data_IF_061834412117
#
_entry.id   IF_061834412117
#
_cell.length_a   1.000
_cell.length_b   1.000
_cell.length_c   1.000
_cell.angle_alpha   90.00
_cell.angle_beta   90.00
_cell.angle_gamma   90.00
#
_symmetry.space_group_name_H-M   'P 1'
#
loop_
_entity.id
_entity.type
_entity.pdbx_description
1 polymer ?
#
# COMPACT_ATOMS: atom_id res chain seq x y z
N UNK A 1 -51.23 24.28 26.98
CA UNK A 1 -50.11 23.54 26.68
C UNK A 1 -50.10 22.04 26.95
N UNK A 2 -49.37 21.56 26.37
CA UNK A 2 -49.43 19.78 26.08
C UNK A 2 -48.72 19.58 25.38
N UNK A 3 -47.51 19.79 24.83
CA UNK A 3 -46.37 19.19 23.48
C UNK A 3 -45.45 19.15 24.13
N UNK A 4 -45.03 19.18 25.42
CA UNK A 4 -43.25 19.13 25.81
C UNK A 4 -43.13 17.62 26.21
N UNK A 5 -44.22 16.59 26.31
CA UNK A 5 -43.90 15.02 26.35
C UNK A 5 -43.31 14.30 25.43
N UNK A 6 -44.27 14.61 24.30
CA UNK A 6 -44.59 13.94 23.15
C UNK A 6 -43.18 13.80 22.56
N UNK A 7 -42.56 15.36 22.13
CA UNK A 7 -41.58 15.65 21.89
C UNK A 7 -40.05 15.00 22.28
N UNK A 8 -39.78 15.10 23.88
CA UNK A 8 -38.76 14.20 24.39
C UNK A 8 -38.98 12.83 24.23
N UNK A 9 -39.68 12.28 24.06
CA UNK A 9 -40.01 10.88 23.80
C UNK A 9 -39.89 10.32 22.33
N UNK A 10 -40.12 11.45 21.42
CA UNK A 10 -39.64 11.52 19.88
C UNK A 10 -38.14 11.28 19.45
N UNK A 11 -37.67 12.30 20.46
CA UNK A 11 -35.95 12.54 20.58
C UNK A 11 -35.59 10.86 20.99
N UNK A 12 -35.77 10.92 22.38
CA UNK A 12 -35.31 9.61 22.79
C UNK A 12 -35.13 8.48 21.90
N UNK A 13 -36.86 8.16 21.17
CA UNK A 13 -36.50 6.95 20.74
C UNK A 13 -35.62 7.24 19.22
N UNK A 14 -35.54 7.86 18.93
CA UNK A 14 -35.09 8.08 17.32
C UNK A 14 -33.01 8.16 17.80
N UNK A 15 -32.93 8.39 18.88
CA UNK A 15 -31.33 7.88 19.44
C UNK A 15 -31.30 7.05 19.30
N UNK A 16 -32.26 5.58 20.03
CA UNK A 16 -31.97 4.77 20.20
C UNK A 16 -31.79 3.65 18.58
N UNK A 17 -32.39 4.39 17.64
CA UNK A 17 -32.50 3.85 16.82
C UNK A 17 -31.52 4.43 15.89
N UNK A 18 -31.08 4.84 16.15
CA UNK A 18 -29.64 5.64 15.30
C UNK A 18 -28.14 4.83 16.18
N UNK A 19 -28.03 4.22 17.75
CA UNK A 19 -27.33 4.18 17.95
C UNK A 19 -27.16 2.61 17.98
N UNK A 20 -28.21 2.19 17.54
CA UNK A 20 -28.13 0.45 17.28
C UNK A 20 -27.95 -0.11 15.76
N UNK A 21 -27.92 1.06 14.90
CA UNK A 21 -27.32 1.44 13.75
C UNK A 21 -25.30 1.20 13.60
N UNK A 22 -25.24 1.82 14.87
CA UNK A 22 -23.90 1.99 14.39
C UNK A 22 -23.07 1.06 15.41
N UNK A 23 -23.26 -0.21 15.17
CA UNK A 23 -22.84 -1.33 16.39
C UNK A 23 -22.08 -2.28 15.14
N UNK A 24 -22.32 -1.79 14.09
CA UNK A 24 -22.12 -2.85 12.78
C UNK A 24 -20.99 -2.01 11.69
N UNK A 25 -19.89 -1.46 12.55
CA UNK A 25 -18.96 -0.87 11.71
C UNK A 25 -17.40 -1.76 11.95
N UNK A 26 -17.53 -3.11 11.89
CA UNK A 26 -16.44 -4.08 11.65
C UNK A 26 -16.33 -4.70 10.36
N UNK A 27 -15.69 -3.83 9.26
CA UNK A 27 -15.68 -3.93 8.05
C UNK A 27 -15.71 -2.84 6.42
N UNK A 28 -16.17 -2.03 6.66
CA UNK A 28 -15.63 -1.05 6.08
C UNK A 28 -14.62 -0.15 5.60
N UNK A 29 -13.96 -0.30 6.40
CA UNK A 29 -12.29 0.43 5.81
C UNK A 29 -11.05 -0.06 5.94
N UNK A 30 -10.86 -0.82 4.61
CA UNK A 30 -9.41 -1.44 4.45
C UNK A 30 -9.16 -0.82 2.54
N UNK A 31 -9.65 -0.50 1.99
CA UNK A 31 -9.47 -0.69 0.32
C UNK A 31 -8.59 0.43 0.29
N UNK A 32 -8.75 1.67 0.76
CA UNK A 32 -8.06 3.06 0.07
C UNK A 32 -6.47 2.95 0.67
N UNK A 33 -6.33 2.37 2.29
CA UNK A 33 -5.18 2.60 2.89
C UNK A 33 -4.12 1.77 2.39
N UNK A 34 -4.32 0.37 2.16
CA UNK A 34 -3.70 -0.87 1.42
C UNK A 34 -3.17 -0.18 0.09
N UNK A 35 -3.99 -0.01 -0.77
CA UNK A 35 -3.89 0.46 -1.95
C UNK A 35 -2.54 1.58 -2.11
N UNK A 36 -3.12 2.34 -1.28
CA UNK A 36 -1.84 3.49 -1.05
C UNK A 36 -0.57 2.70 -0.33
N UNK A 37 -0.72 1.88 0.93
CA UNK A 37 0.68 0.90 1.10
C UNK A 37 1.48 0.43 0.10
N UNK A 38 0.48 0.14 -0.89
CA UNK A 38 0.82 -1.10 -2.16
C UNK A 38 1.86 -0.17 -2.99
N UNK A 39 1.18 1.15 -3.35
CA UNK A 39 1.72 1.99 -3.96
C UNK A 39 3.48 2.89 -3.19
N UNK A 40 3.18 3.19 -2.20
CA UNK A 40 4.66 3.35 -1.63
C UNK A 40 5.64 1.66 -1.37
N UNK A 41 4.47 0.83 -1.42
CA UNK A 41 6.00 -0.43 -1.23
C UNK A 41 6.68 -0.53 -2.71
N UNK A 42 5.88 -0.02 -3.90
CA UNK A 42 5.87 -0.33 -4.95
C UNK A 42 7.44 0.55 -5.21
N UNK A 43 7.03 2.09 -5.04
CA UNK A 43 7.74 3.20 -5.06
C UNK A 43 9.21 2.87 -4.56
N UNK A 44 9.36 2.43 -3.49
CA UNK A 44 10.48 1.79 -2.69
C UNK A 44 11.35 0.56 -2.62
N UNK A 45 10.25 -0.63 -2.64
CA UNK A 45 11.07 -1.63 -2.82
C UNK A 45 10.73 -2.43 -4.37
N UNK A 46 10.55 -1.84 -4.79
CA UNK A 46 10.14 -2.96 -6.53
C UNK A 46 11.77 -2.81 -7.13
N UNK A 47 12.64 -2.43 -7.24
CA UNK A 47 13.74 -3.03 -7.52
C UNK A 47 15.07 -3.75 -6.41
N UNK A 48 14.34 -3.76 -5.51
CA UNK A 48 14.97 -5.35 -4.82
C UNK A 48 14.33 -6.25 -4.61
N UNK A 49 12.99 -6.52 -5.42
CA UNK A 49 12.03 -7.51 -5.17
C UNK A 49 11.63 -8.11 -7.02
N UNK A 50 12.25 -7.00 -7.86
CA UNK A 50 11.97 -7.35 -9.37
C UNK A 50 12.53 -8.93 -9.56
N UNK A 51 12.53 -9.45 -10.39
CA UNK A 51 12.87 -10.48 -11.00
C UNK A 51 14.17 -10.67 -11.57
N UNK A 52 14.27 -9.34 -12.46
CA UNK A 52 16.13 -9.02 -12.52
C UNK A 52 16.73 -8.76 -12.02
N UNK A 53 17.86 -9.43 -12.21
CA UNK A 53 19.02 -8.73 -11.18
C UNK A 53 19.49 -9.80 -10.32
N UNK A 54 20.32 -9.58 -9.23
CA UNK A 54 21.07 -10.49 -8.46
C UNK A 54 19.98 -9.58 -7.19
N UNK A 55 20.17 -10.58 -5.95
CA UNK A 55 19.07 -10.18 -4.48
C UNK A 55 19.85 -8.94 -3.52
N UNK A 56 19.72 -7.93 -3.60
CA UNK A 56 19.73 -6.90 -3.04
C UNK A 56 19.55 -6.71 -1.67
N UNK A 57 20.61 -5.99 -0.58
CA UNK A 57 19.57 -5.82 0.59
C UNK A 57 18.84 -4.29 0.02
N UNK A 58 17.86 -4.56 1.03
CA UNK A 58 16.96 -2.93 0.87
C UNK A 58 17.54 -1.70 1.70
N UNK A 59 17.18 -0.98 0.76
CA UNK A 59 17.63 0.66 1.89
C UNK A 59 16.59 0.79 2.80
N UNK A 60 17.27 1.80 3.71
CA UNK A 60 16.36 2.19 4.74
C UNK A 60 14.95 2.77 4.46
N UNK A 61 14.42 3.52 3.47
CA UNK A 61 13.26 3.93 2.69
C UNK A 61 13.00 3.03 2.25
N UNK A 62 13.14 1.36 1.86
CA UNK A 62 12.46 0.33 1.85
C UNK A 62 11.83 -0.05 2.87
N UNK A 63 12.84 -0.35 4.09
CA UNK A 63 12.26 -1.14 5.20
C UNK A 63 11.03 0.06 5.85
N UNK A 64 11.37 1.35 6.16
CA UNK A 64 10.19 1.71 6.54
C UNK A 64 8.97 1.53 5.93
N UNK A 65 8.66 1.37 5.23
CA UNK A 65 7.34 0.76 4.34
C UNK A 65 7.11 -0.39 4.84
N UNK A 66 8.25 -1.59 4.61
CA UNK A 66 7.72 -3.06 4.62
C UNK A 66 7.19 -3.04 6.51
N UNK A 67 7.94 -2.53 7.39
CA UNK A 67 7.64 -2.52 8.71
C UNK A 67 5.76 -1.91 9.09
N UNK A 68 5.32 -1.68 7.77
CA UNK A 68 3.81 -0.90 8.45
C UNK A 68 3.18 -1.59 7.33
N UNK A 69 3.66 -2.17 5.91
CA UNK A 69 2.53 -2.60 5.34
C UNK A 69 1.35 -3.96 5.79
N UNK A 70 0.12 -3.78 5.94
CA UNK A 70 -0.51 -4.91 5.54
C UNK A 70 -0.16 -6.03 4.70
N UNK A 71 0.36 -6.96 5.14
CA UNK A 71 0.78 -8.51 4.69
C UNK A 71 -0.23 -9.09 3.76
N UNK A 72 -1.27 -9.30 4.37
CA UNK A 72 -2.33 -10.04 3.62
C UNK A 72 -3.29 -9.32 2.86
N UNK A 73 -3.19 -7.43 2.80
CA UNK A 73 -3.90 -7.05 2.25
C UNK A 73 -2.92 -6.66 0.80
N UNK A 74 -1.50 -6.84 0.86
CA UNK A 74 -0.60 -7.07 -0.39
C UNK A 74 -0.60 -7.92 -1.10
N UNK A 75 -0.38 -9.06 -0.14
CA UNK A 75 -0.85 -9.98 -0.71
C UNK A 75 -1.66 -10.48 -2.07
N UNK A 76 -3.12 -10.10 -1.40
CA UNK A 76 -4.21 -10.38 -2.67
C UNK A 76 -4.02 -9.32 -3.99
N UNK A 77 -3.28 -8.17 -3.76
CA UNK A 77 -3.15 -7.79 -5.25
C UNK A 77 -1.91 -8.13 -5.95
N UNK A 78 -1.11 -9.38 -5.55
CA UNK A 78 -0.20 -10.45 -6.29
C UNK A 78 -0.74 -11.50 -6.99
N UNK A 79 -0.97 -11.32 -8.24
CA UNK A 79 -1.54 -12.03 -8.94
C UNK A 79 -0.48 -12.53 -10.01
N UNK A 80 -1.06 -13.96 -10.74
CA UNK A 80 0.19 -14.40 -11.42
C UNK A 80 0.61 -13.61 -12.22
N UNK A 81 -0.40 -12.72 -12.79
CA UNK A 81 1.16 -11.50 -14.05
C UNK A 81 2.25 -10.74 -12.77
N UNK A 82 1.58 -10.33 -11.29
CA UNK A 82 2.68 -9.92 -11.12
C UNK A 82 4.00 -11.34 -10.75
N UNK A 83 3.35 -11.96 -10.23
CA UNK A 83 4.13 -13.14 -10.08
C UNK A 83 5.97 -13.21 -11.29
N UNK A 84 5.12 -13.13 -12.28
CA UNK A 84 6.08 -12.99 -13.16
C UNK A 84 6.98 -11.70 -13.17
N UNK A 85 6.62 -10.96 -12.73
CA UNK A 85 7.40 -9.89 -12.38
C UNK A 85 8.16 -9.57 -11.51
N UNK A 86 7.54 -10.22 -10.83
CA UNK A 86 8.60 -9.98 -9.17
C UNK A 86 9.35 -11.29 -8.37
N UNK A 87 9.99 -11.43 -7.60
CA UNK A 87 10.53 -12.87 -7.35
C UNK A 87 10.08 -12.67 -5.69
N UNK A 88 9.02 -14.17 -5.08
CA UNK A 88 8.77 -13.90 -4.48
C UNK A 88 9.78 -14.34 -3.07
N UNK A 89 11.28 -15.32 -3.75
CA UNK A 89 12.38 -15.40 -2.88
C UNK A 89 13.02 -13.84 -1.81
N UNK A 90 12.65 -13.12 -3.42
CA UNK A 90 13.61 -11.72 -3.26
C UNK A 90 12.60 -11.22 -2.24
N UNK A 91 10.83 -10.81 -1.75
CA UNK A 91 10.06 -10.55 -1.21
C UNK A 91 9.86 -11.26 0.01
N UNK A 92 10.48 -12.08 0.15
CA UNK A 92 10.76 -13.03 1.51
C UNK A 92 11.94 -12.31 2.13
N UNK A 93 12.86 -12.49 1.42
CA UNK A 93 14.22 -11.50 2.49
C UNK A 93 14.16 -10.16 2.16
N UNK A 94 13.30 -9.72 1.72
CA UNK A 94 13.26 -8.31 1.78
C UNK A 94 12.53 -8.09 3.23
N UNK A 95 11.73 -8.74 3.26
CA UNK A 95 10.34 -8.79 4.49
C UNK A 95 11.31 -9.46 5.72
N UNK A 96 12.32 -10.24 5.86
CA UNK A 96 12.74 -11.43 6.37
C UNK A 96 14.10 -9.56 7.19
N UNK A 97 14.78 -9.25 6.20
CA UNK A 97 16.06 -8.10 6.38
C UNK A 97 15.39 -7.21 7.27
N UNK A 98 13.76 -6.67 6.87
CA UNK A 98 13.52 -5.37 7.45
C UNK A 98 12.43 -5.89 9.08
N UNK A 99 12.69 -6.76 9.41
CA UNK A 99 12.41 -7.77 11.02
C UNK A 99 10.25 -7.79 10.48
N UNK A 100 9.94 -8.02 9.15
CA UNK A 100 8.54 -8.30 9.01
C UNK A 100 8.98 -9.66 8.16
N UNK A 101 9.20 -10.79 8.77
CA UNK A 101 9.13 -11.99 7.67
C UNK A 101 7.76 -12.39 8.03
N UNK A 102 7.65 -12.87 6.39
CA UNK A 102 6.03 -13.44 5.91
C UNK A 102 6.18 -15.04 6.83
N UNK A 103 4.95 -15.10 7.84
CA UNK A 103 4.64 -16.77 8.41
C UNK A 103 4.99 -17.31 7.70
N UNK A 104 5.31 -18.56 7.44
CA UNK A 104 5.09 -19.97 7.30
C UNK A 104 3.69 -20.60 6.48
N UNK A 105 3.36 -20.68 5.49
CA UNK A 105 2.02 -20.87 5.09
C UNK A 105 1.55 -19.68 4.78
N UNK A 106 1.48 -18.54 4.75
CA UNK A 106 1.54 -17.50 4.44
C UNK A 106 0.80 -17.09 2.88
N UNK A 107 -0.15 -17.10 2.18
CA UNK A 107 -0.52 -17.09 0.70
C UNK A 107 -0.46 -15.78 0.30
N UNK A 108 0.22 -15.73 -0.72
CA UNK A 108 0.34 -14.22 -1.80
C UNK A 108 0.09 -14.77 -3.33
N UNK A 109 -0.78 -14.79 -3.79
CA UNK A 109 -1.41 -15.41 -5.22
C UNK A 109 -0.94 -16.97 -5.45
N UNK A 110 -0.52 -17.29 -6.04
CA UNK A 110 -0.20 -19.24 -6.26
C UNK A 110 1.21 -19.12 -5.40
N UNK A 111 1.74 -18.25 -4.88
CA UNK A 111 2.92 -18.58 -3.64
C UNK A 111 2.58 -18.72 -2.59
N UNK A 112 3.32 -19.93 -1.67
CA UNK A 112 3.07 -20.06 -0.75
C UNK A 112 4.36 -20.05 0.28
N UNK A 113 4.39 -19.33 0.95
CA UNK A 113 5.37 -18.89 1.86
C UNK A 113 6.04 -20.95 2.29
N UNK A 114 7.13 -21.13 2.10
CA UNK A 114 7.73 -22.41 2.81
C UNK A 114 7.57 -22.48 4.34
N UNK A 115 7.21 -23.33 4.91
CA UNK A 115 7.09 -23.17 6.21
C UNK A 115 8.90 -23.42 6.23
N UNK A 116 9.50 -22.72 7.44
CA UNK A 116 10.77 -23.00 8.33
C UNK A 116 10.93 -24.10 8.38
N UNK A 117 11.46 -25.74 8.22
CA UNK A 117 12.06 -25.95 8.92
C UNK A 117 13.41 -25.25 9.02
N UNK A 118 13.83 -24.48 9.88
CA UNK A 118 14.52 -23.62 10.37
C UNK A 118 15.94 -24.61 10.26
N UNK A 119 16.54 -24.44 9.22
CA UNK A 119 18.06 -24.28 9.31
C UNK A 119 18.65 -23.32 9.88
N UNK A 120 18.40 -23.64 10.99
CA UNK A 120 19.46 -23.56 12.42
C UNK A 120 21.09 -24.68 12.29
N UNK A 121 21.46 -24.20 11.23
CA UNK A 121 23.04 -24.82 10.45
C UNK A 121 23.72 -23.82 10.21
N UNK A 122 24.70 -22.73 10.42
CA UNK A 122 25.59 -23.46 11.75
C UNK A 122 26.87 -22.32 11.70
N UNK A 123 27.09 -22.34 12.68
CA UNK A 123 27.95 -21.09 13.46
C UNK A 123 29.32 -21.02 12.49
N UNK A 124 28.88 -19.72 11.76
CA UNK A 124 30.28 -18.96 11.80
C UNK A 124 29.92 -17.55 11.68
N UNK A 125 30.61 -17.43 12.92
CA UNK A 125 30.01 -16.19 13.85
C UNK A 125 30.39 -14.63 13.11
N UNK A 126 29.13 -14.41 12.57
CA UNK A 126 28.89 -13.05 12.19
C UNK A 126 28.63 -12.24 13.28
N UNK A 127 29.33 -11.46 13.78
CA UNK A 127 29.49 -10.81 15.50
C UNK A 127 28.17 -10.16 15.12
N UNK A 128 27.06 -10.26 16.20
CA UNK A 128 26.33 -9.49 16.22
C UNK A 128 26.85 -7.95 16.66
N UNK A 129 26.62 -6.76 15.57
CA UNK A 129 27.26 -5.87 15.89
C UNK A 129 26.00 -5.71 17.72
N UNK A 130 26.67 -5.86 18.62
CA UNK A 130 26.18 -4.78 19.70
C UNK A 130 25.88 -3.84 19.13
N UNK A 131 24.73 -3.27 19.72
CA UNK A 131 24.66 -1.35 19.22
C UNK A 131 25.57 -1.29 20.76
N UNK A 132 26.62 -1.02 20.62
CA UNK A 132 27.33 -0.08 21.61
C UNK A 132 27.20 1.52 21.39
N UNK A 133 26.17 2.08 22.04
CA UNK A 133 25.91 2.89 22.29
C UNK A 133 27.07 4.26 22.36
N UNK A 134 28.59 3.91 22.03
CA UNK A 134 29.49 4.87 22.28
C UNK A 134 30.07 4.95 21.12
N UNK A 135 30.04 6.43 20.54
CA UNK A 135 30.77 7.31 20.15
C UNK A 135 31.43 6.64 18.41
N UNK A 136 30.61 7.35 17.61
CA UNK A 136 30.84 7.56 15.96
C UNK A 136 32.38 9.07 16.33
N UNK A 137 33.03 8.39 15.46
CA UNK A 137 33.65 9.42 15.07
C UNK A 137 33.29 10.40 14.15
N UNK A 138 33.22 11.85 14.52
CA UNK A 138 32.75 12.68 13.78
C UNK A 138 34.14 12.32 12.88
N UNK A 139 33.71 11.95 11.92
CA UNK A 139 34.62 12.40 10.11
C UNK A 139 33.87 13.67 9.86
N UNK A 140 34.66 14.60 9.58
CA UNK A 140 34.39 15.94 9.36
C UNK A 140 33.04 16.20 8.02
N UNK A 141 32.07 16.49 7.88
CA UNK A 141 31.30 16.84 7.38
C UNK A 141 31.80 18.16 6.57
N UNK A 142 32.43 17.96 5.30
CA UNK A 142 33.01 18.77 4.34
C UNK A 142 31.37 19.52 4.26
N UNK A 143 31.17 21.01 4.15
CA UNK A 143 29.82 21.23 3.64
C UNK A 143 29.69 22.32 2.55
N UNK A 144 29.34 20.90 1.97
CA UNK A 144 29.10 21.02 0.15
C UNK A 144 27.94 21.84 0.74
N UNK A 145 27.43 22.76 0.04
CA UNK A 145 26.43 23.76 0.33
C UNK A 145 25.42 23.00 -0.92
N UNK A 146 24.07 23.06 -0.23
CA UNK A 146 23.16 22.09 -0.47
C UNK A 146 22.86 22.45 -1.86
N UNK A 147 22.82 21.91 -2.98
CA UNK A 147 21.83 22.38 -3.80
C UNK A 147 20.49 22.78 -3.55
N UNK A 148 20.19 24.16 -3.47
CA UNK A 148 19.00 24.34 -3.26
C UNK A 148 17.73 23.63 -3.54
N UNK A 149 16.62 23.63 -3.15
CA UNK A 149 15.29 22.79 -2.95
C UNK A 149 14.28 23.41 -4.31
N UNK A 150 14.57 22.73 -5.18
CA UNK A 150 14.29 22.70 -6.40
C UNK A 150 12.57 22.76 -6.22
N UNK A 151 11.83 23.51 -7.09
CA UNK A 151 10.58 23.89 -6.39
C UNK A 151 9.63 23.13 -6.83
N UNK A 152 8.45 22.71 -6.06
CA UNK A 152 7.39 21.56 -6.58
C UNK A 152 7.06 21.47 -7.84
N UNK A 153 6.79 20.48 -8.41
CA UNK A 153 6.17 20.35 -9.64
C UNK A 153 4.38 20.78 -9.06
N UNK A 154 4.06 22.37 -9.21
CA UNK A 154 3.04 22.41 -9.38
C UNK A 154 1.92 21.66 -10.36
N UNK A 155 1.60 20.66 -9.61
CA UNK A 155 0.12 20.01 -10.66
C UNK A 155 -0.75 20.79 -11.04
N UNK A 156 -0.37 21.43 -12.10
CA UNK A 156 -1.62 22.05 -13.15
C UNK A 156 -2.73 20.96 -13.01
N UNK A 157 -3.71 21.43 -12.47
CA UNK A 157 -5.36 21.01 -12.27
C UNK A 157 -5.16 20.88 -14.28
N UNK A 158 -5.66 19.81 -14.35
CA UNK A 158 -5.79 19.51 -15.80
C UNK A 158 -7.51 19.41 -15.79
N UNK A 159 -7.30 20.35 -16.16
CA UNK A 159 -8.98 21.15 -16.62
C UNK A 159 -9.55 20.47 -17.91
N UNK A 160 -9.61 18.84 -17.18
CA UNK A 160 -9.74 17.78 -18.64
C UNK A 160 -11.37 18.15 -18.42
N UNK A 161 -11.43 18.84 -19.52
CA UNK A 161 -13.21 19.04 -20.35
C UNK A 161 -14.47 17.32 -19.50
N UNK A 162 -15.52 17.57 -18.91
CA UNK A 162 -16.16 16.76 -19.12
C UNK A 162 -16.77 16.42 -20.67
N UNK A 163 -16.80 15.34 -20.79
CA UNK A 163 -17.26 14.86 -22.46
C UNK A 163 -18.68 14.90 -21.66
N UNK A 164 -19.09 16.22 -22.52
CA UNK A 164 -20.66 16.32 -22.67
C UNK A 164 -21.16 15.44 -23.23
N UNK A 165 -22.21 15.10 -22.23
CA UNK A 165 -23.27 14.19 -22.92
C UNK A 165 -24.45 14.96 -24.13
N UNK A 166 -23.48 14.54 -25.02
CA UNK A 166 -24.54 15.45 -25.86
C UNK A 166 -26.42 15.09 -25.97
N UNK A 167 -26.61 16.11 -25.16
CA UNK A 167 -28.42 16.45 -25.34
C UNK A 167 -28.52 15.45 -26.14
N UNK A 168 -29.64 14.48 -25.80
CA UNK A 168 -30.42 13.73 -27.02
C UNK A 168 -31.87 14.99 -27.43
N UNK A 169 -30.93 15.20 -28.67
CA UNK A 169 -31.86 15.93 -29.07
C UNK A 169 -32.79 15.27 -30.65
N UNK A 170 -33.85 15.31 -30.64
CA UNK A 170 -35.02 14.11 -30.82
C UNK A 170 -35.47 14.42 -32.18
N UNK A 171 -34.80 15.30 -33.19
CA UNK A 171 -35.11 15.95 -34.28
C UNK A 171 -33.64 15.86 -35.01
N UNK A 172 -32.92 14.78 -35.88
CA UNK A 172 -33.17 14.47 -36.98
C UNK A 172 -32.23 13.06 -37.65
N UNK A 173 -32.69 12.87 -39.09
CA UNK A 173 -32.93 11.67 -39.51
C UNK A 173 -30.98 10.82 -40.11
N UNK A 174 -31.29 9.75 -39.73
CA UNK A 174 -30.37 8.56 -40.43
C UNK A 174 -29.51 8.83 -41.06
N UNK A 175 -28.37 8.96 -40.97
CA UNK A 175 -27.14 8.77 -41.88
C UNK A 175 -26.27 7.19 -41.38
N UNK A 176 -25.95 6.50 -42.84
CA UNK A 176 -26.10 4.64 -42.86
C UNK A 176 -24.42 4.54 -42.08
N UNK A 177 -24.40 3.85 -41.78
CA UNK A 177 -23.15 3.67 -41.49
C UNK A 177 -22.75 2.11 -42.15
N UNK A 178 -22.02 2.74 -43.24
CA UNK A 178 -20.74 1.48 -44.36
C UNK A 178 -20.30 0.61 -43.82
N UNK A 179 -20.08 -0.62 -43.87
CA UNK A 179 -19.48 -1.36 -43.65
C UNK A 179 -18.10 -1.43 -44.12
N UNK A 180 -16.51 -1.80 -43.29
CA UNK A 180 -15.51 -1.32 -43.12
C UNK A 180 -15.01 -2.92 -43.85
N UNK A 181 -14.39 -2.90 -45.01
CA UNK A 181 -13.49 -4.30 -45.49
C UNK A 181 -12.03 -4.47 -45.08
#
# INVERSE_FOLDING_TARGET
MATTNTQFTTTLAAFLIIAAITVSHDGLVSGQGCQADLQNLVAQCAMYVQRAGPKLNPSPSCCSVVVHVDIPCICNYITSGIERVIDMEKVTYVAGYCGKALAPGTKCGSYTVPGSAEGEDEENEFPIPSVGSDEVPVLSVEEEEAPSPSPSPSVAADDGEPPEVMPWMPWMPWIIRGPRN
#
